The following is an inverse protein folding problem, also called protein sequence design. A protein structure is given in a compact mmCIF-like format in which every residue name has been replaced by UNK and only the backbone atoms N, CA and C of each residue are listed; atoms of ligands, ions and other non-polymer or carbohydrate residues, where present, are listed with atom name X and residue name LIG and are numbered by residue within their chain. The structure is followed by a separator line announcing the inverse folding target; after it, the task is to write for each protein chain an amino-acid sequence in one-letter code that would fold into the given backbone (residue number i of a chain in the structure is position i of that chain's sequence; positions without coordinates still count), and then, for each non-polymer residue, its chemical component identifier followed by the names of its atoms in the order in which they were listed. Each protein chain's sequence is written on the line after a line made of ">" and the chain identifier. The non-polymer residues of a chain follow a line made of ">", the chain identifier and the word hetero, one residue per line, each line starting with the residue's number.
data_IF_164678037783
#
_entry.id   IF_164678037783
#
_cell.length_a   1.000
_cell.length_b   1.000
_cell.length_c   1.000
_cell.angle_alpha   90.00
_cell.angle_beta   90.00
_cell.angle_gamma   90.00
#
_symmetry.space_group_name_H-M   'P 1'
#
loop_
_entity.id
_entity.type
_entity.pdbx_description
1 polymer ?
#
# COMPACT_ATOMS: atom_id res chain seq x y z
N UNK A 1 -5.98 -25.88 18.92
CA UNK A 1 -6.87 -24.86 19.57
C UNK A 1 -7.94 -24.67 17.96
N UNK A 2 -9.18 -23.59 18.43
CA UNK A 2 -10.35 -23.53 17.31
C UNK A 2 -9.39 -22.43 16.32
N UNK A 3 -9.37 -22.18 15.03
CA UNK A 3 -8.79 -21.00 14.50
C UNK A 3 -8.16 -19.98 14.84
N UNK A 4 -6.90 -19.88 15.34
CA UNK A 4 -6.36 -18.56 15.78
C UNK A 4 -6.30 -17.57 15.03
N UNK A 5 -6.88 -17.78 13.04
CA UNK A 5 -6.61 -16.54 12.29
C UNK A 5 -8.02 -16.72 12.17
N UNK A 6 -9.02 -16.77 12.52
CA UNK A 6 -10.50 -16.73 12.56
C UNK A 6 -11.08 -15.40 12.31
N UNK A 7 -11.94 -14.95 11.25
CA UNK A 7 -12.14 -13.42 11.34
C UNK A 7 -13.00 -13.03 12.42
N UNK A 8 -13.85 -13.67 13.01
CA UNK A 8 -14.65 -13.69 14.02
C UNK A 8 -13.84 -13.41 15.33
N UNK A 9 -12.65 -13.54 15.91
CA UNK A 9 -11.52 -13.24 16.63
C UNK A 9 -11.05 -11.96 16.27
N UNK A 10 -11.43 -10.97 15.24
CA UNK A 10 -10.57 -9.55 14.93
C UNK A 10 -11.72 -8.57 15.60
N UNK A 11 -10.78 -7.45 15.88
CA UNK A 11 -11.40 -6.10 16.70
C UNK A 11 -11.20 -5.11 15.16
N UNK A 12 -11.70 -5.18 13.63
CA UNK A 12 -11.34 -4.25 12.47
C UNK A 12 -12.16 -2.78 13.09
N UNK A 13 -13.34 -3.13 13.71
CA UNK A 13 -13.87 -1.95 13.92
C UNK A 13 -13.06 -0.69 14.80
N UNK A 14 -12.61 -1.30 15.57
CA UNK A 14 -11.62 -0.43 16.59
C UNK A 14 -10.45 0.19 16.13
N UNK A 15 -10.22 -1.26 15.21
CA UNK A 15 -8.67 -0.77 14.36
C UNK A 15 -8.50 0.62 13.30
N UNK A 16 -9.84 -0.04 12.29
CA UNK A 16 -10.17 1.49 11.42
C UNK A 16 -10.52 2.85 12.38
N UNK A 17 -10.94 2.78 13.33
CA UNK A 17 -11.29 3.92 14.25
C UNK A 17 -9.93 4.46 14.41
N UNK A 18 -9.16 3.55 15.15
CA UNK A 18 -8.01 4.22 15.53
C UNK A 18 -6.65 4.98 14.42
N UNK A 19 -7.02 3.99 13.51
CA UNK A 19 -6.26 4.00 12.30
C UNK A 19 -6.47 5.44 11.57
N UNK A 20 -7.84 5.99 11.52
CA UNK A 20 -8.27 7.26 11.32
C UNK A 20 -7.90 8.37 12.09
N UNK A 21 -7.87 8.09 13.33
CA UNK A 21 -6.90 9.22 14.25
C UNK A 21 -5.65 9.49 13.93
N UNK A 22 -4.53 8.30 13.57
CA UNK A 22 -3.33 8.21 13.79
C UNK A 22 -2.96 9.56 11.97
N UNK A 23 -3.64 9.45 10.89
CA UNK A 23 -3.03 10.44 9.80
C UNK A 23 -3.04 11.47 10.11
N UNK A 24 -1.96 12.08 9.56
CA UNK A 24 -1.74 13.45 10.11
C UNK A 24 -1.83 13.95 8.10
N UNK A 25 -2.71 15.10 7.79
CA UNK A 25 -2.28 15.64 6.92
C UNK A 25 -1.45 16.74 6.57
N UNK A 26 -0.69 16.50 6.42
CA UNK A 26 0.99 17.71 5.65
C UNK A 26 0.29 18.77 5.17
N UNK A 27 -0.22 18.54 3.98
CA UNK A 27 -0.07 19.81 2.93
C UNK A 27 -1.65 19.71 1.87
N UNK A 28 -2.58 20.27 2.10
CA UNK A 28 -3.59 20.43 1.43
C UNK A 28 -4.05 21.62 0.48
N UNK A 29 -3.29 21.78 -1.06
CA UNK A 29 -3.54 22.91 -1.63
C UNK A 29 -4.45 22.69 -2.35
N UNK A 30 -5.32 23.87 -2.59
CA UNK A 30 -6.65 24.31 -3.07
C UNK A 30 -8.13 23.39 -2.64
N UNK A 31 -8.06 22.66 -1.37
CA UNK A 31 -8.95 21.76 -1.35
C UNK A 31 -8.69 21.07 -1.95
N UNK A 32 -7.85 19.95 -2.16
CA UNK A 32 -7.87 18.81 -2.89
C UNK A 32 -8.30 18.07 -2.60
N UNK A 33 -8.34 17.91 -1.19
CA UNK A 33 -8.73 16.89 -0.12
C UNK A 33 -10.05 17.31 0.33
N UNK A 34 -11.16 16.37 0.83
CA UNK A 34 -11.35 15.65 0.35
C UNK A 34 -12.09 15.10 -1.02
N UNK A 35 -11.45 14.00 -1.72
CA UNK A 35 -11.52 13.31 -3.11
C UNK A 35 -12.69 13.16 -3.18
N UNK A 36 -13.73 13.40 -4.51
CA UNK A 36 -15.04 13.19 -4.40
C UNK A 36 -14.82 11.72 -5.43
N UNK A 37 -15.98 10.59 -4.80
CA UNK A 37 -16.29 9.72 -5.15
C UNK A 37 -16.83 9.09 -6.29
N UNK A 38 -15.83 9.96 -7.37
CA UNK A 38 -16.50 10.34 -8.93
C UNK A 38 -15.62 10.28 -9.81
N UNK A 39 -15.64 9.85 -10.91
CA UNK A 39 -14.54 9.75 -12.53
C UNK A 39 -13.74 8.95 -12.35
N UNK A 40 -12.50 8.64 -12.35
CA UNK A 40 -11.40 7.98 -12.99
C UNK A 40 -10.15 8.61 -11.74
N UNK A 41 -9.88 7.56 -10.81
CA UNK A 41 -8.81 7.72 -9.87
C UNK A 41 -7.34 6.99 -10.56
N UNK A 42 -6.62 7.31 -10.40
CA UNK A 42 -5.05 6.85 -10.53
C UNK A 42 -4.50 6.29 -9.44
N UNK A 43 -4.55 4.99 -9.24
CA UNK A 43 -3.32 4.53 -7.35
C UNK A 43 -2.24 4.35 -7.91
N UNK A 44 -1.17 5.02 -7.92
CA UNK A 44 -0.04 4.61 -8.11
C UNK A 44 1.37 4.13 -7.11
N UNK A 45 1.71 3.54 -7.19
CA UNK A 45 3.23 3.52 -6.55
C UNK A 45 3.52 1.52 -5.95
N UNK A 46 4.23 1.25 -5.21
CA UNK A 46 4.84 -0.02 -5.08
C UNK A 46 3.83 -0.67 -3.92
N UNK A 47 3.41 0.86 -2.89
CA UNK A 47 2.65 0.79 -1.98
C UNK A 47 1.57 0.46 -1.89
N UNK A 48 0.63 0.72 -3.04
CA UNK A 48 -0.68 0.75 -3.59
C UNK A 48 -1.60 -0.57 -2.80
N UNK A 49 -0.98 -1.78 -3.27
CA UNK A 49 -1.56 -2.74 -2.99
C UNK A 49 -0.46 -4.18 -2.23
N UNK A 50 0.33 -3.62 -1.05
CA UNK A 50 1.42 -4.20 -0.45
C UNK A 50 0.43 -4.53 1.26
N UNK A 51 -0.43 -5.66 1.13
CA UNK A 51 -0.87 -6.29 2.23
C UNK A 51 -0.30 -6.46 3.71
N UNK A 52 1.36 -6.80 3.31
CA UNK A 52 2.73 -6.36 4.56
C UNK A 52 2.88 -5.45 4.95
N UNK A 53 2.93 -4.80 4.29
CA UNK A 53 3.34 -3.66 4.62
C UNK A 53 2.27 -2.31 5.13
N UNK A 54 1.00 -2.36 5.15
CA UNK A 54 -0.30 -2.16 5.85
C UNK A 54 -0.11 -2.60 7.36
N UNK A 55 0.69 -3.97 7.63
CA UNK A 55 0.57 -3.83 9.17
C UNK A 55 2.03 -3.77 9.89
N UNK A 56 2.79 -2.87 9.08
CA UNK A 56 4.03 -2.23 9.61
C UNK A 56 4.67 -3.11 10.13
N UNK A 57 6.49 -2.59 10.88
CA UNK A 57 6.98 -3.44 11.53
C UNK A 57 6.38 -3.64 12.81
N UNK A 58 6.66 -4.75 13.84
CA UNK A 58 6.24 -5.45 15.06
C UNK A 58 4.78 -5.42 15.13
N UNK A 59 4.32 -6.12 13.94
CA UNK A 59 3.22 -6.54 14.05
C UNK A 59 2.27 -7.83 14.39
N UNK A 60 3.46 -8.47 15.73
CA UNK A 60 3.61 -9.54 16.14
C UNK A 60 2.65 -10.70 15.20
N UNK A 61 1.06 -10.96 15.58
CA UNK A 61 0.72 -12.32 15.16
C UNK A 61 -0.17 -11.95 13.97
N UNK A 62 -0.17 -10.49 13.35
CA UNK A 62 -0.88 -10.01 12.59
C UNK A 62 -0.95 -11.06 11.34
N UNK A 63 -1.52 -11.17 10.26
CA UNK A 63 -1.80 -12.20 9.12
C UNK A 63 -1.72 -11.12 7.86
N UNK A 64 -0.82 -11.24 6.96
CA UNK A 64 -1.08 -10.18 5.65
C UNK A 64 -2.20 -10.21 5.12
N UNK A 65 -2.46 -11.43 4.87
CA UNK A 65 -4.00 -12.00 4.11
C UNK A 65 -4.88 -11.06 4.84
N UNK A 66 -4.95 -11.02 5.75
CA UNK A 66 -5.93 -10.56 6.52
C UNK A 66 -6.05 -9.01 6.64
N UNK A 67 -4.77 -8.06 6.14
CA UNK A 67 -4.72 -6.89 6.27
C UNK A 67 -5.66 -6.24 4.63
N UNK A 68 -6.16 -5.03 4.25
CA UNK A 68 -7.14 -4.54 3.43
C UNK A 68 -5.88 -3.43 2.79
N UNK A 69 -5.62 -3.66 1.66
CA UNK A 69 -4.95 -2.81 1.15
C UNK A 69 -5.13 -1.45 1.04
N UNK A 70 -4.55 -0.41 0.42
CA UNK A 70 -5.07 0.41 -0.39
C UNK A 70 -5.74 0.94 -1.14
N UNK A 71 -5.42 -0.16 -2.07
CA UNK A 71 -6.21 -0.06 -3.26
C UNK A 71 -7.55 -0.91 -3.17
N UNK A 72 -7.77 -2.19 -1.95
CA UNK A 72 -8.84 -2.71 -1.75
C UNK A 72 -9.91 -1.41 -1.10
N UNK A 73 -9.02 -0.87 -0.23
CA UNK A 73 -9.96 -0.14 0.48
C UNK A 73 -10.04 1.15 -0.08
N UNK A 74 -9.57 1.49 -1.26
CA UNK A 74 -10.30 2.72 -2.07
C UNK A 74 -11.25 2.07 -3.59
N UNK A 75 -11.52 0.87 -3.61
CA UNK A 75 -12.21 0.33 -4.34
C UNK A 75 -13.47 0.14 -3.90
N UNK A 76 -13.07 -0.26 -2.34
CA UNK A 76 -14.49 -0.97 -1.47
C UNK A 76 -15.79 1.03 -1.38
N UNK A 77 -14.52 1.94 -0.94
CA UNK A 77 -15.03 3.47 -1.15
C UNK A 77 -15.50 4.23 -1.79
N UNK A 78 -15.14 3.52 -2.57
CA UNK A 78 -15.65 4.28 -4.61
C UNK A 78 -17.02 3.77 -4.52
N UNK A 79 -16.93 2.33 -4.79
CA UNK A 79 -18.08 0.84 -5.02
C UNK A 79 -17.97 1.55 -6.77
N UNK A 80 -19.49 2.03 -7.23
CA UNK A 80 -19.68 1.97 -8.55
C UNK A 80 -19.44 3.63 -8.79
N UNK A 81 -19.20 4.71 -7.79
CA UNK A 81 -19.29 5.56 -8.24
C UNK A 81 -18.04 6.68 -9.09
N UNK A 82 -16.92 5.51 -8.42
CA UNK A 82 -15.56 5.76 -9.39
C UNK A 82 -14.92 4.40 -9.61
N UNK A 83 -14.52 4.93 -10.95
CA UNK A 83 -13.35 3.86 -11.46
C UNK A 83 -11.70 4.44 -10.59
N UNK A 84 -11.11 2.95 -10.30
CA UNK A 84 -9.54 3.14 -9.85
C UNK A 84 -8.77 1.89 -10.65
N UNK A 85 -7.88 3.26 -11.56
CA UNK A 85 -7.00 2.41 -11.97
C UNK A 85 -6.03 2.00 -11.32
N UNK A 86 -4.81 0.98 -11.09
CA UNK A 86 -3.72 0.62 -10.53
C UNK A 86 -2.96 0.42 -11.48
N UNK A 87 -1.65 1.20 -11.14
CA UNK A 87 -0.29 0.72 -11.60
C UNK A 87 0.66 0.86 -10.99
N UNK A 88 2.00 -0.07 -10.40
CA UNK A 88 3.05 -0.43 -9.86
C UNK A 88 3.84 1.07 -9.76
N UNK A 89 4.27 0.91 -11.17
CA UNK A 89 5.11 2.42 -11.34
C UNK A 89 6.79 2.34 -10.76
N UNK A 90 6.91 1.89 -9.77
CA UNK A 90 8.28 1.62 -9.46
C UNK A 90 8.22 0.62 -8.18
N UNK A 91 9.65 -0.02 -8.20
CA UNK A 91 9.86 -0.85 -7.29
C UNK A 91 10.04 -0.04 -6.12
N UNK A 92 9.85 -0.98 -4.71
CA UNK A 92 10.25 0.36 -3.49
C UNK A 92 11.74 1.09 -3.63
N UNK A 93 12.74 0.47 -3.79
CA UNK A 93 14.00 0.49 -4.08
C UNK A 93 14.66 -0.21 -5.54
N UNK A 94 15.37 0.23 -6.31
CA UNK A 94 15.74 -1.13 -7.62
C UNK A 94 17.69 -1.55 -6.56
N UNK A 95 18.19 -0.78 -5.52
CA UNK A 95 19.24 -1.03 -5.02
C UNK A 95 19.17 -2.67 -4.48
N UNK A 96 19.97 -3.53 -5.27
CA UNK A 96 20.05 -5.11 -5.00
C UNK A 96 20.56 -5.00 -3.56
N UNK A 97 21.38 -4.29 -2.58
CA UNK A 97 21.93 -4.41 -1.23
C UNK A 97 20.57 -4.33 -0.31
N UNK A 98 20.07 -3.46 -0.80
CA UNK A 98 18.87 -2.99 0.49
C UNK A 98 17.58 -4.07 -0.12
N UNK A 99 17.50 -4.55 -1.33
CA UNK A 99 16.69 -5.42 -1.48
C UNK A 99 16.84 -7.19 -0.97
N UNK A 100 18.40 -6.98 -0.68
CA UNK A 100 18.74 -8.16 -0.26
C UNK A 100 18.98 -8.19 1.27
N UNK A 101 19.03 -7.03 2.01
CA UNK A 101 18.90 -6.65 3.30
C UNK A 101 17.16 -6.93 3.64
N UNK A 102 16.65 -6.37 2.85
CA UNK A 102 15.03 -6.50 3.44
C UNK A 102 14.33 -7.84 3.48
N UNK A 103 14.93 -8.51 2.32
CA UNK A 103 14.36 -10.14 1.87
C UNK A 103 15.45 -10.94 2.92
N UNK A 104 15.61 -10.59 3.29
CA UNK A 104 16.96 -11.22 4.99
C UNK A 104 16.26 -11.40 6.19
N UNK A 105 15.60 -10.68 6.53
CA UNK A 105 15.14 -10.48 7.52
C UNK A 105 13.66 -12.08 7.99
N UNK A 106 13.07 -12.51 6.66
CA UNK A 106 11.92 -13.12 7.13
C UNK A 106 12.59 -14.36 6.03
N UNK A 107 12.55 -15.50 6.99
CA UNK A 107 13.47 -16.81 5.73
C UNK A 107 12.10 -17.55 5.10
N UNK A 108 10.70 -17.14 5.35
CA UNK A 108 10.22 -18.35 4.59
C UNK A 108 9.48 -17.64 3.40
N UNK A 109 9.29 -16.41 3.47
CA UNK A 109 8.95 -15.15 2.15
C UNK A 109 9.40 -13.81 2.14
N UNK A 110 9.70 -13.65 0.26
CA UNK A 110 10.39 -12.31 0.48
C UNK A 110 9.16 -11.09 1.28
N UNK A 111 10.06 -9.98 1.42
CA UNK A 111 9.30 -9.11 2.09
C UNK A 111 8.87 -8.11 1.31
N UNK A 112 9.99 -7.86 0.16
CA UNK A 112 9.54 -6.65 -0.91
C UNK A 112 9.92 -7.71 -2.42
N UNK A 113 9.20 -8.31 -3.20
CA UNK A 113 8.95 -8.62 -4.03
C UNK A 113 9.21 -7.59 -5.43
N UNK A 114 10.41 -7.79 -5.80
CA UNK A 114 10.36 -6.99 -7.05
C UNK A 114 10.00 -7.18 -8.27
N UNK A 115 9.56 -6.32 -8.91
CA UNK A 115 8.85 -6.37 -10.58
C UNK A 115 9.76 -6.36 -11.44
N UNK A 116 10.01 -7.98 -12.23
CA UNK A 116 11.18 -7.50 -13.18
C UNK A 116 10.94 -7.21 -14.34
N UNK A 117 10.06 -6.32 -14.46
CA UNK A 117 10.11 -5.26 -15.75
C UNK A 117 10.67 -3.88 -15.66
N UNK A 118 11.55 -3.33 -16.54
CA UNK A 118 12.50 -2.47 -15.89
C UNK A 118 11.65 -1.19 -15.34
N UNK A 119 12.17 -0.23 -14.90
CA UNK A 119 11.64 1.11 -14.11
C UNK A 119 11.23 1.80 -15.41
N UNK A 120 11.84 1.47 -16.64
CA UNK A 120 10.72 2.81 -17.76
C UNK A 120 9.28 2.11 -18.13
N UNK A 121 9.34 0.75 -18.28
CA UNK A 121 8.02 0.33 -18.57
C UNK A 121 7.01 0.57 -17.52
N UNK A 122 7.56 -0.03 -16.39
CA UNK A 122 6.64 0.71 -15.02
C UNK A 122 6.12 1.88 -14.95
N UNK A 123 6.99 3.11 -15.40
CA UNK A 123 6.83 4.03 -15.69
C UNK A 123 6.15 4.19 -16.75
N UNK A 124 6.10 4.07 -17.91
CA UNK A 124 5.04 4.36 -18.87
C UNK A 124 3.91 3.86 -18.60
N UNK A 125 3.82 2.46 -17.83
CA UNK A 125 2.40 1.71 -17.46
C UNK A 125 1.91 3.32 -16.54
N UNK A 126 2.61 3.69 -15.71
CA UNK A 126 1.79 4.63 -14.49
C UNK A 126 1.59 5.81 -15.00
N UNK A 127 2.13 6.33 -15.90
CA UNK A 127 1.98 7.88 -16.72
C UNK A 127 0.68 7.43 -17.84
N UNK A 128 0.83 5.93 -18.33
CA UNK A 128 -0.90 6.26 -19.05
C UNK A 128 -1.90 5.83 -18.02
N UNK A 129 -1.34 5.15 -16.93
CA UNK A 129 -2.72 5.35 -16.03
C UNK A 129 -2.98 7.03 -15.64
N UNK A 130 -2.08 7.56 -15.01
CA UNK A 130 -2.44 9.29 -14.78
C UNK A 130 -3.00 9.87 -15.94
N UNK A 131 -2.35 9.55 -17.36
CA UNK A 131 -3.06 10.78 -18.39
C UNK A 131 -4.98 10.40 -18.76
N UNK A 132 -5.47 8.99 -17.71
CA UNK A 132 -6.49 8.63 -18.43
C UNK A 132 -7.33 8.76 -16.84
N UNK A 133 -6.83 9.29 -15.91
CA UNK A 133 -7.51 9.99 -14.51
C UNK A 133 -7.58 11.09 -14.22
N UNK A 134 -8.69 11.79 -13.59
CA UNK A 134 -8.96 12.90 -13.15
C UNK A 134 -7.97 13.50 -12.07
N UNK A 135 -7.25 12.66 -11.26
CA UNK A 135 -6.35 13.21 -9.94
C UNK A 135 -5.83 11.40 -9.76
N UNK A 136 -4.32 11.54 -9.41
CA UNK A 136 -3.42 10.86 -9.18
C UNK A 136 -3.37 10.58 -7.30
N UNK A 137 -3.63 9.76 -7.11
CA UNK A 137 -3.15 9.05 -5.62
C UNK A 137 -1.79 8.59 -5.82
N UNK A 138 -0.79 8.92 -5.32
CA UNK A 138 0.62 7.86 -5.04
C UNK A 138 0.59 7.51 -3.88
N UNK A 139 1.03 6.30 -3.70
CA UNK A 139 0.81 5.15 -3.00
C UNK A 139 2.55 5.39 -2.70
N UNK A 140 3.40 5.88 -1.39
CA UNK A 140 4.72 5.96 -1.94
C UNK A 140 5.27 6.27 -0.28
N UNK A 141 6.34 5.65 -0.05
CA UNK A 141 7.29 5.41 1.55
C UNK A 141 8.07 4.17 1.37
N UNK A 142 8.03 4.00 2.74
CA UNK A 142 8.77 3.06 3.26
C UNK A 142 8.17 1.73 3.07
N UNK A 143 8.87 0.61 2.55
CA UNK A 143 8.19 -0.71 3.19
C UNK A 143 8.42 -1.13 4.66
N UNK A 144 7.98 -2.01 5.05
CA UNK A 144 8.05 -2.11 7.03
C UNK A 144 8.99 -2.06 7.46
N UNK A 145 10.46 -3.23 6.66
CA UNK A 145 11.43 -3.76 6.96
C UNK A 145 12.36 -2.64 6.71
N UNK A 146 12.14 -1.12 6.25
CA UNK A 146 13.23 0.04 6.62
C UNK A 146 13.04 0.78 7.68
N UNK A 147 11.83 0.47 8.82
CA UNK A 147 11.55 1.40 9.83
C UNK A 147 11.72 -0.02 10.95
N UNK A 148 12.44 -1.05 11.02
CA UNK A 148 12.51 -2.48 11.99
C UNK A 148 13.24 -2.00 12.66
N UNK A 149 13.76 -3.54 13.42
CA UNK A 149 15.17 -3.55 14.07
C UNK A 149 16.14 -3.16 13.42
N UNK A 150 17.13 -2.90 13.73
CA UNK A 150 18.74 -2.26 13.12
C UNK A 150 18.54 -1.75 11.50
N UNK A 151 17.65 -0.77 11.46
CA UNK A 151 17.34 0.04 10.22
C UNK A 151 18.33 1.27 9.68
N UNK A 152 18.81 1.70 11.02
CA UNK A 152 19.94 3.10 10.73
C UNK A 152 21.03 2.98 11.30
#
# INVERSE_FOLDING_TARGET
>A
PPDVNAESRLHRADAREVARASIVLLENRAGTLPLAARGTIALVGPLADSKLDMLGSWSAAGVPQQAVTLLEGMREAVGDRARVISARGANVTDDAAIVKYLNGLNWDEPEVVQDPRPASEMLAEAVQAAEQADVVVAAVGESRGMSHESSS
#
